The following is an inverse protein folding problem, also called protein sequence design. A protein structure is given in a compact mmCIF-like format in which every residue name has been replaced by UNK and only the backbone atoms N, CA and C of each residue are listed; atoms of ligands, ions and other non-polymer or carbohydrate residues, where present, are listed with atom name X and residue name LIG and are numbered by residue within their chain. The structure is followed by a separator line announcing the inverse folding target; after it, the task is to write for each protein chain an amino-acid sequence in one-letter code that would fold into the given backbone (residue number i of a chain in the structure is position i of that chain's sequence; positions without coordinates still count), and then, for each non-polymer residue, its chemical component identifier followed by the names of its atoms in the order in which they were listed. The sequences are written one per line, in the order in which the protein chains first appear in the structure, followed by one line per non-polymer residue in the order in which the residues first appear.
data_IF_410722284376
#
_entry.id   IF_410722284376
#
_cell.length_a   1.000
_cell.length_b   1.000
_cell.length_c   1.000
_cell.angle_alpha   90.00
_cell.angle_beta   90.00
_cell.angle_gamma   90.00
#
_symmetry.space_group_name_H-M   'P 1'
#
loop_
_entity.id
_entity.type
_entity.pdbx_description
1 polymer ?
#
# COMPACT_ATOMS: atom_id res chain seq x y z
N UNK A 1 5.73 10.82 -1.94
CA UNK A 1 4.07 10.07 -0.72
C UNK A 1 2.93 10.22 -1.88
N UNK A 2 2.88 11.19 -2.56
CA UNK A 2 1.51 11.01 -3.29
C UNK A 2 1.55 10.14 -4.81
N UNK A 3 3.07 10.03 -5.23
CA UNK A 3 3.17 8.72 -6.52
C UNK A 3 2.43 7.61 -5.50
N UNK A 4 2.83 7.11 -4.23
CA UNK A 4 2.65 6.30 -3.92
C UNK A 4 0.63 5.39 -3.46
N UNK A 5 0.91 6.91 -3.13
CA UNK A 5 -0.96 7.38 -2.54
C UNK A 5 -1.78 6.81 -4.03
N UNK A 6 -1.20 7.61 -4.83
CA UNK A 6 -2.13 7.39 -6.79
C UNK A 6 -1.76 5.79 -7.03
N UNK A 7 -0.75 5.11 -6.67
CA UNK A 7 -0.48 3.84 -7.51
C UNK A 7 -0.98 3.03 -5.89
N UNK A 8 -1.75 3.42 -5.36
CA UNK A 8 -2.44 2.48 -4.22
C UNK A 8 -3.79 2.44 -4.33
N UNK A 9 -4.49 4.07 -4.85
CA UNK A 9 -5.70 3.73 -5.28
C UNK A 9 -5.50 3.04 -6.28
N UNK A 10 -4.84 2.90 -7.77
CA UNK A 10 -4.95 2.27 -8.41
C UNK A 10 -5.12 0.61 -8.17
N UNK A 11 -3.86 0.31 -7.35
CA UNK A 11 -4.00 -1.12 -6.65
C UNK A 11 -5.59 -1.33 -6.00
N UNK A 12 -6.18 -0.51 -5.55
CA UNK A 12 -7.66 -0.86 -4.36
C UNK A 12 -8.20 -1.41 -5.99
N UNK A 13 -8.52 0.01 -6.82
CA UNK A 13 -9.20 -0.69 -7.87
C UNK A 13 -9.10 -1.77 -8.56
N UNK A 14 -7.73 -2.68 -8.88
CA UNK A 14 -7.33 -3.41 -9.53
C UNK A 14 -7.79 -4.06 -8.75
N UNK A 15 -7.68 -4.55 -7.72
CA UNK A 15 -8.21 -5.23 -6.50
C UNK A 15 -9.90 -5.40 -6.49
N UNK A 16 -10.79 -4.59 -6.64
CA UNK A 16 -11.98 -4.30 -6.97
C UNK A 16 -12.57 -5.25 -8.21
N UNK A 17 -11.56 -4.77 -8.97
CA UNK A 17 -11.93 -5.80 -10.28
C UNK A 17 -11.91 -7.17 -10.14
N UNK A 18 -10.86 -7.52 -9.63
CA UNK A 18 -10.38 -9.13 -9.35
C UNK A 18 -11.38 -9.46 -8.52
N UNK A 19 -12.20 -8.92 -7.44
CA UNK A 19 -13.75 -9.54 -6.76
C UNK A 19 -14.38 -9.37 -7.63
N UNK A 20 -14.55 -8.06 -8.47
CA UNK A 20 -15.71 -8.22 -9.74
C UNK A 20 -15.46 -9.45 -10.83
N UNK A 21 -14.84 -9.48 -11.05
CA UNK A 21 -14.25 -10.72 -12.09
C UNK A 21 -14.27 -11.70 -11.52
N UNK A 22 -14.19 -12.16 -9.92
CA UNK A 22 -14.73 -13.56 -9.47
C UNK A 22 -16.40 -13.71 -9.09
N UNK A 23 -16.97 -12.65 -9.04
CA UNK A 23 -18.36 -12.91 -8.69
C UNK A 23 -19.30 -12.61 -10.13
N UNK A 24 -18.83 -12.30 -10.89
CA UNK A 24 -19.26 -12.52 -11.88
C UNK A 24 -19.78 -13.67 -13.57
N UNK A 25 -20.75 -13.40 -13.77
CA UNK A 25 -21.37 -14.46 -14.33
C UNK A 25 -21.40 -14.67 -15.89
N UNK A 26 -21.51 -15.45 -16.80
CA UNK A 26 -21.93 -15.34 -18.22
C UNK A 26 -20.90 -14.95 -19.30
N UNK A 27 -21.40 -13.97 -20.14
CA UNK A 27 -20.66 -12.73 -21.24
C UNK A 27 -19.92 -11.50 -20.32
N UNK A 28 -20.40 -11.43 -19.17
CA UNK A 28 -19.80 -10.03 -18.43
C UNK A 28 -18.53 -11.05 -18.03
N UNK A 29 -18.47 -12.07 -17.27
CA UNK A 29 -17.02 -12.54 -16.80
C UNK A 29 -16.20 -12.70 -18.05
N UNK A 30 -16.64 -13.50 -19.13
CA UNK A 30 -15.90 -13.51 -20.32
C UNK A 30 -15.25 -12.34 -20.82
N UNK A 31 -15.88 -11.23 -20.84
CA UNK A 31 -15.30 -10.02 -21.01
C UNK A 31 -14.42 -9.23 -19.79
N UNK A 32 -14.68 -9.58 -18.53
CA UNK A 32 -13.36 -9.06 -17.51
C UNK A 32 -12.58 -9.82 -17.11
N UNK A 33 -12.97 -11.46 -17.55
CA UNK A 33 -11.07 -11.44 -17.96
C UNK A 33 -9.84 -11.08 -18.91
N UNK A 34 -10.20 -10.80 -19.52
CA UNK A 34 -9.30 -10.14 -20.94
C UNK A 34 -8.61 -8.74 -20.23
N UNK A 35 -9.15 -8.26 -19.17
CA UNK A 35 -8.46 -7.45 -18.51
C UNK A 35 -7.38 -8.23 -17.38
N UNK A 36 -7.37 -9.12 -17.35
CA UNK A 36 -6.11 -9.49 -16.49
C UNK A 36 -5.83 -8.79 -15.18
N UNK A 37 -7.00 -8.52 -14.65
CA UNK A 37 -6.58 -7.76 -13.34
C UNK A 37 -6.11 -8.37 -12.16
N UNK A 38 -6.07 -9.49 -12.04
CA UNK A 38 -5.37 -10.18 -11.27
C UNK A 38 -3.99 -10.06 -10.86
N UNK A 39 -3.58 -10.13 -12.62
CA UNK A 39 -1.96 -10.08 -12.70
C UNK A 39 -1.36 -8.34 -12.63
N UNK A 40 -2.33 -7.46 -13.20
CA UNK A 40 -1.87 -6.19 -12.91
C UNK A 40 -1.96 -5.68 -11.72
N UNK A 41 -2.81 -6.46 -10.63
CA UNK A 41 -2.94 -6.18 -9.20
C UNK A 41 -1.87 -6.69 -8.51
N UNK A 42 -1.30 -7.70 -8.86
CA UNK A 42 -0.18 -8.51 -8.26
C UNK A 42 1.34 -8.16 -8.56
N UNK A 43 1.56 -7.09 -9.98
CA UNK A 43 2.72 -6.64 -10.40
C UNK A 43 2.68 -4.89 -9.84
N UNK A 44 1.36 -4.33 -9.58
CA UNK A 44 1.65 -3.45 -8.99
C UNK A 44 1.66 -3.19 -7.64
N UNK A 45 0.87 -4.38 -7.01
CA UNK A 45 1.41 -4.38 -5.54
C UNK A 45 2.34 -5.25 -5.27
N UNK A 46 2.98 -5.32 -5.74
CA UNK A 46 4.35 -6.51 -5.58
C UNK A 46 5.80 -4.91 -5.75
N UNK A 47 5.31 -3.68 -6.68
CA UNK A 47 6.09 -2.64 -7.07
C UNK A 47 5.76 -1.81 -5.45
N UNK A 48 4.23 -1.37 -4.96
CA UNK A 48 4.44 -0.75 -4.14
C UNK A 48 4.91 -1.63 -2.69
N UNK A 49 4.86 -2.84 -2.40
CA UNK A 49 5.42 -3.18 -1.54
C UNK A 49 6.91 -3.02 -1.33
N UNK A 50 7.96 -2.90 -2.61
CA UNK A 50 9.23 -2.50 -2.92
C UNK A 50 9.76 -1.26 -2.26
N UNK A 51 8.33 -0.56 -2.72
CA UNK A 51 9.07 1.20 -2.40
C UNK A 51 8.99 1.36 -1.58
N UNK A 52 7.74 0.49 -0.96
CA UNK A 52 7.36 1.05 0.50
C UNK A 52 8.53 0.71 1.65
N UNK A 53 8.84 -0.60 1.59
CA UNK A 53 9.89 -0.93 2.18
C UNK A 53 11.44 -0.74 2.19
N UNK A 54 11.88 -0.17 0.86
CA UNK A 54 13.00 0.36 0.61
C UNK A 54 12.89 1.67 1.11
N UNK A 55 11.07 2.50 0.99
CA UNK A 55 11.45 4.02 1.29
C UNK A 55 11.93 4.68 2.49
N UNK A 56 11.05 3.18 3.08
CA UNK A 56 11.16 3.40 5.03
C UNK A 56 12.30 2.98 5.44
N UNK A 57 13.47 2.11 4.93
CA UNK A 57 14.71 1.91 5.74
C UNK A 57 15.25 3.13 4.98
N UNK A 58 15.53 3.24 3.47
CA UNK A 58 16.17 4.55 3.20
C UNK A 58 16.07 5.73 4.05
N UNK A 59 14.38 6.49 4.21
CA UNK A 59 14.17 7.26 4.85
C UNK A 59 14.88 7.53 6.09
N UNK A 60 14.92 6.61 6.88
CA UNK A 60 15.27 6.36 8.59
C UNK A 60 16.64 6.76 8.27
N UNK A 61 17.18 5.74 7.35
CA UNK A 61 18.98 5.77 7.02
C UNK A 61 19.47 7.39 6.88
N UNK A 62 18.99 7.96 6.01
CA UNK A 62 19.03 9.27 5.74
C UNK A 62 19.03 10.13 6.80
N UNK A 63 18.13 9.92 7.74
CA UNK A 63 17.38 10.92 9.20
C UNK A 63 18.53 10.43 10.29
N UNK A 64 19.03 9.55 10.20
CA UNK A 64 20.21 8.90 11.19
C UNK A 64 21.50 9.30 10.55
N UNK A 65 21.54 9.30 9.80
CA UNK A 65 23.11 9.86 8.66
C UNK A 65 22.85 11.20 8.88
N UNK A 66 21.73 12.20 8.74
CA UNK A 66 22.05 13.73 9.08
C UNK A 66 22.10 14.09 10.50
N UNK A 67 21.27 13.17 11.31
CA UNK A 67 21.20 14.14 12.66
C UNK A 67 21.68 12.80 13.91
N UNK A 68 22.87 11.63 13.26
CA UNK A 68 23.09 10.57 14.62
C UNK A 68 22.15 9.75 15.16
N UNK A 69 20.61 10.35 14.92
CA UNK A 69 19.66 9.97 15.63
C UNK A 69 18.38 9.53 14.95
N UNK A 70 17.19 8.60 15.23
CA UNK A 70 16.02 8.44 14.65
C UNK A 70 15.24 9.31 15.75
N UNK A 71 13.94 10.37 15.26
CA UNK A 71 13.06 11.13 15.67
C UNK A 71 11.61 10.09 15.91
N UNK A 72 11.91 9.13 17.58
CA UNK A 72 10.45 8.52 17.43
C UNK A 72 9.29 9.29 17.90
N UNK A 73 8.74 9.84 16.39
CA UNK A 73 7.27 10.41 16.10
C UNK A 73 6.48 9.92 15.79
N UNK A 74 4.78 10.57 15.82
CA UNK A 74 3.69 9.60 15.18
C UNK A 74 3.94 9.57 13.71
N UNK A 75 4.99 10.23 12.50
CA UNK A 75 5.00 9.64 11.41
C UNK A 75 6.07 8.40 11.09
N UNK A 76 7.09 8.32 12.01
CA UNK A 76 8.08 7.46 12.10
C UNK A 76 7.23 6.13 12.91
N UNK A 77 6.78 6.13 13.16
CA UNK A 77 5.57 4.93 13.64
C UNK A 77 4.42 4.05 13.06
N UNK A 78 4.05 5.74 12.50
CA UNK A 78 2.84 5.39 11.28
C UNK A 78 3.54 4.88 10.34
N UNK A 79 4.74 5.43 9.72
CA UNK A 79 5.53 4.86 8.50
C UNK A 79 6.07 3.06 8.66
N UNK A 80 6.22 2.79 9.82
CA UNK A 80 6.74 1.16 10.27
C UNK A 80 5.52 0.52 10.43
N UNK A 81 4.39 0.85 10.73
CA UNK A 81 3.11 0.34 11.29
C UNK A 81 2.70 0.19 9.13
N UNK A 82 2.76 0.69 8.82
CA UNK A 82 2.33 0.71 7.33
C UNK A 82 3.12 -0.08 6.11
N UNK A 83 4.43 -0.18 6.98
CA UNK A 83 5.55 -0.94 6.05
C UNK A 83 5.21 -2.39 6.44
N UNK A 84 4.79 -2.52 7.74
CA UNK A 84 4.37 -4.10 8.51
C UNK A 84 3.13 -4.32 7.84
N UNK A 85 2.06 -3.51 7.83
CA UNK A 85 1.08 -3.89 7.03
C UNK A 85 0.96 -4.42 5.79
N UNK A 86 1.67 -3.66 4.71
CA UNK A 86 1.62 -4.23 3.39
C UNK A 86 2.47 -5.47 3.16
N UNK A 87 3.82 -5.61 3.85
CA UNK A 87 4.42 -7.21 4.07
C UNK A 87 3.39 -8.21 4.44
N UNK A 88 2.40 -7.98 5.64
CA UNK A 88 1.74 -9.08 6.41
C UNK A 88 0.34 -8.78 5.19
N UNK A 89 0.12 -8.09 4.50
CA UNK A 89 -1.23 -8.13 3.45
C UNK A 89 -0.46 -9.31 2.29
N UNK A 90 0.41 -8.85 1.64
CA UNK A 90 1.33 -9.25 0.81
C UNK A 90 1.44 -10.94 0.79
N UNK A 91 1.74 -11.16 2.24
CA UNK A 91 1.83 -12.84 2.65
C UNK A 91 0.64 -13.68 2.80
N UNK A 92 0.04 -13.15 2.62
CA UNK A 92 -1.40 -13.77 2.42
C UNK A 92 -2.13 -13.92 1.32
N UNK A 93 -1.07 -14.14 -0.29
CA UNK A 93 -0.90 -14.08 -1.26
C UNK A 93 -1.74 -15.45 -1.67
N UNK A 94 -0.60 -16.75 -0.84
CA UNK A 94 -0.60 -17.88 -1.33
C UNK A 94 -2.08 -18.66 -0.71
N UNK A 95 -2.56 -18.02 0.70
CA UNK A 95 -3.72 -18.51 0.91
C UNK A 95 -4.98 -18.34 0.29
N UNK A 96 -5.03 -17.00 -0.31
CA UNK A 96 -6.19 -16.62 -1.15
C UNK A 96 -5.64 -17.01 -2.82
N UNK A 97 -4.65 -17.64 -3.18
CA UNK A 97 -4.55 -18.80 -4.65
C UNK A 97 -5.53 -19.57 -4.01
N UNK A 98 -5.13 -20.12 -2.86
CA UNK A 98 -5.79 -21.36 -2.68
C UNK A 98 -7.39 -21.33 -2.07
N UNK A 99 -7.64 -20.28 -2.32
CA UNK A 99 -9.15 -20.37 -2.03
C UNK A 99 -9.49 -19.41 -0.67
N UNK A 100 -9.05 -19.54 0.15
CA UNK A 100 -9.04 -18.90 1.26
C UNK A 100 -9.87 -17.82 1.18
N UNK A 101 -11.28 -17.34 1.86
CA UNK A 101 -11.92 -16.52 1.88
C UNK A 101 -11.51 -15.64 3.00
N UNK A 102 -11.02 -15.69 4.00
CA UNK A 102 -10.44 -15.19 5.44
C UNK A 102 -9.43 -14.24 4.90
N UNK A 103 -8.22 -15.11 4.44
CA UNK A 103 -7.26 -14.43 3.78
C UNK A 103 -7.81 -13.54 3.06
N UNK A 104 -8.37 -13.54 1.84
CA UNK A 104 -8.93 -12.47 1.51
C UNK A 104 -9.76 -11.18 1.93
N UNK A 105 -10.78 -11.78 3.00
CA UNK A 105 -11.31 -10.61 4.01
C UNK A 105 -10.06 -9.67 4.40
N UNK A 106 -9.02 -10.67 5.19
CA UNK A 106 -8.00 -9.95 5.95
C UNK A 106 -7.19 -8.84 4.93
N UNK A 107 -6.65 -9.86 3.94
CA UNK A 107 -5.69 -8.61 2.97
C UNK A 107 -6.42 -7.37 2.22
N UNK A 108 -7.54 -7.17 2.29
CA UNK A 108 -8.90 -6.20 1.86
C UNK A 108 -8.40 -5.38 3.33
N UNK A 109 -9.25 -5.71 4.43
CA UNK A 109 -9.08 -5.31 5.20
C UNK A 109 -7.94 -4.31 5.58
N UNK A 110 -6.54 -5.10 5.49
CA UNK A 110 -5.08 -4.55 5.83
C UNK A 110 -4.70 -3.41 4.69
N UNK A 111 -5.04 -3.71 3.46
CA UNK A 111 -5.00 -2.70 2.64
C UNK A 111 -5.62 -1.42 2.47
N UNK A 112 -7.02 -1.26 2.90
CA UNK A 112 -7.69 -0.17 3.09
C UNK A 112 -7.72 0.45 4.31
N UNK A 113 -7.05 0.04 5.32
CA UNK A 113 -6.51 0.41 6.60
C UNK A 113 -5.40 1.15 5.92
N UNK A 114 -4.30 0.45 5.51
CA UNK A 114 -3.03 0.97 4.76
C UNK A 114 -3.69 2.51 3.66
N UNK A 115 -4.21 2.12 3.06
CA UNK A 115 -4.87 3.45 2.15
C UNK A 115 -5.61 4.41 2.93
N UNK A 116 -5.96 4.33 3.78
CA UNK A 116 -6.24 5.41 5.02
C UNK A 116 -5.00 6.09 5.99
N UNK A 117 -4.06 5.29 5.81
CA UNK A 117 -3.02 5.54 6.73
C UNK A 117 -2.19 6.73 5.47
N UNK A 118 -2.25 6.48 4.36
CA UNK A 118 -1.29 6.76 3.09
C UNK A 118 -1.88 8.14 2.88
N UNK A 119 -3.19 8.07 2.99
CA UNK A 119 -4.01 9.43 2.71
C UNK A 119 -3.79 10.49 3.92
N UNK A 120 -3.58 10.24 4.91
CA UNK A 120 -3.05 11.19 6.31
C UNK A 120 -2.31 11.46 6.27
N UNK A 121 -1.17 10.27 5.71
CA UNK A 121 0.59 10.25 5.91
C UNK A 121 0.39 11.71 4.34
N UNK A 122 0.23 11.80 3.75
CA UNK A 122 -0.44 12.39 2.29
C UNK A 122 -0.28 14.03 2.90
N UNK A 123 -0.78 14.30 4.06
CA UNK A 123 -1.34 15.56 4.30
C UNK A 123 -0.96 16.22 5.57
N UNK A 124 -0.30 15.09 6.64
CA UNK A 124 0.95 15.43 7.80
C UNK A 124 2.17 15.70 7.06
N UNK A 125 2.57 14.82 6.62
CA UNK A 125 3.99 15.02 5.35
C UNK A 125 4.53 16.40 4.73
N UNK A 126 2.84 17.10 3.78
CA UNK A 126 3.18 18.56 3.77
C UNK A 126 3.31 19.50 4.89
N UNK A 127 2.09 19.38 6.05
CA UNK A 127 2.79 19.88 7.49
C UNK A 127 4.12 20.18 7.75
N UNK A 128 4.49 19.19 7.53
CA UNK A 128 6.50 18.96 7.68
C UNK A 128 7.35 18.94 7.26
N UNK A 129 7.04 19.50 5.80
CA UNK A 129 7.90 20.44 4.86
C UNK A 129 7.33 21.82 5.34
N UNK A 130 6.36 22.50 5.15
CA UNK A 130 6.10 23.78 5.21
C UNK A 130 6.27 24.11 6.90
N UNK A 131 6.56 23.27 8.12
CA UNK A 131 7.44 24.03 8.99
C UNK A 131 8.96 23.54 9.20
N UNK A 132 9.53 22.94 8.25
CA UNK A 132 11.00 23.27 7.83
C UNK A 132 11.17 24.53 6.89
N UNK A 133 10.56 24.39 6.07
CA UNK A 133 10.94 25.65 5.28
C UNK A 133 10.17 27.11 5.81
N UNK A 134 8.90 27.30 6.36
CA UNK A 134 8.72 28.38 7.27
C UNK A 134 9.57 28.79 8.80
N UNK A 135 10.26 27.89 8.96
CA UNK A 135 11.19 27.98 10.10
C UNK A 135 13.04 28.19 9.65
N UNK A 136 13.19 28.03 8.40
CA UNK A 136 14.06 28.09 7.89
C UNK A 136 14.64 29.76 7.39
#
# INVERSE_FOLDING_TARGET
MWALLLMSIYAAYLGLQVQRTRNAQGEQKKELVKGRYNVRHYQIGSILLALMVIGSVGGMAVTYINNGKLFVGPHLLAGLGMTSLIALSASLSPYMQKGANWARATHILLNFVLLGLFAWQAITGVQIVQRIISNA
#
